data_IF_503389192959
#
_entry.id   IF_503389192959
#
_cell.length_a   1.000
_cell.length_b   1.000
_cell.length_c   1.000
_cell.angle_alpha   90.00
_cell.angle_beta   90.00
_cell.angle_gamma   90.00
#
_symmetry.space_group_name_H-M   'P 1'
#
loop_
_entity.id
_entity.type
_entity.pdbx_description
1 polymer ?
#
# COMPACT_ATOMS: atom_id res chain seq x y z
N UNK A 1 10.61 20.37 9.87
CA UNK A 1 10.77 20.68 8.34
C UNK A 1 11.93 21.04 7.36
N UNK A 2 12.86 20.18 7.33
CA UNK A 2 13.87 20.23 6.17
C UNK A 2 13.52 21.18 4.80
N UNK A 3 14.29 22.44 4.31
CA UNK A 3 14.43 22.88 3.40
C UNK A 3 14.15 21.40 2.30
N UNK A 4 14.99 21.02 1.89
CA UNK A 4 14.93 19.34 1.69
C UNK A 4 13.78 18.11 1.13
N UNK A 5 13.05 18.20 2.21
CA UNK A 5 11.58 17.13 2.12
C UNK A 5 10.77 18.39 1.16
N UNK A 6 11.17 19.84 1.26
CA UNK A 6 9.98 20.26 0.23
C UNK A 6 10.41 20.55 -0.77
N UNK A 7 11.49 20.63 -1.09
CA UNK A 7 11.92 20.61 -2.52
C UNK A 7 11.70 19.33 -3.51
N UNK A 8 11.99 17.86 -2.55
CA UNK A 8 11.56 16.70 -2.95
C UNK A 8 9.99 16.66 -3.25
N UNK A 9 8.95 17.10 -2.32
CA UNK A 9 7.90 17.14 -3.10
C UNK A 9 7.16 18.60 -3.96
N UNK A 10 7.94 18.84 -4.47
CA UNK A 10 7.84 20.10 -5.47
C UNK A 10 8.10 19.80 -6.37
N UNK A 11 8.89 19.46 -7.07
CA UNK A 11 9.66 19.23 -8.40
C UNK A 11 9.31 17.67 -9.37
N UNK A 12 8.43 17.64 -10.20
CA UNK A 12 8.29 16.79 -11.54
C UNK A 12 7.60 15.55 -10.75
N UNK A 13 6.78 15.76 -10.05
CA UNK A 13 6.54 14.16 -9.09
C UNK A 13 5.25 13.48 -10.59
N UNK A 14 4.00 14.12 -11.22
CA UNK A 14 3.22 13.14 -12.05
C UNK A 14 4.48 12.38 -13.06
N UNK A 15 5.70 12.67 -13.23
CA UNK A 15 6.31 12.31 -14.27
C UNK A 15 7.32 11.16 -13.26
N UNK A 16 7.78 10.93 -12.52
CA UNK A 16 8.37 10.09 -11.46
C UNK A 16 7.27 8.78 -11.44
N UNK A 17 6.12 9.14 -10.91
CA UNK A 17 4.91 7.97 -10.86
C UNK A 17 5.09 7.43 -12.49
N UNK A 18 4.95 8.45 -13.36
CA UNK A 18 4.40 7.32 -14.67
C UNK A 18 5.78 6.75 -15.27
N UNK A 19 6.92 7.33 -14.44
CA UNK A 19 8.39 6.55 -14.97
C UNK A 19 8.68 5.26 -14.29
N UNK A 20 7.83 4.60 -12.77
CA UNK A 20 8.15 3.69 -12.09
C UNK A 20 7.12 2.83 -12.15
N UNK A 21 5.91 3.62 -12.28
CA UNK A 21 4.43 2.84 -12.52
C UNK A 21 3.77 3.03 -14.01
N UNK A 22 4.40 1.97 -14.94
CA UNK A 22 4.10 2.10 -16.17
C UNK A 22 3.02 1.21 -16.06
N UNK A 23 2.03 1.25 -17.14
CA UNK A 23 1.62 0.39 -17.32
C UNK A 23 1.58 -1.14 -16.48
N UNK A 24 2.51 -1.77 -17.64
CA UNK A 24 2.98 -3.32 -17.09
C UNK A 24 3.18 -3.22 -15.51
N UNK A 25 4.01 -1.87 -14.92
CA UNK A 25 3.88 -2.37 -13.39
C UNK A 25 2.75 -2.60 -12.78
N UNK A 26 1.78 -1.72 -13.29
CA UNK A 26 0.28 -1.46 -12.66
C UNK A 26 -0.54 -3.04 -12.58
N UNK A 27 -0.18 -3.49 -13.79
CA UNK A 27 -0.67 -4.86 -14.02
C UNK A 27 -0.09 -6.05 -13.34
N UNK A 28 1.05 -6.22 -13.41
CA UNK A 28 1.84 -7.01 -12.45
C UNK A 28 1.34 -7.14 -10.92
N UNK A 29 1.07 -5.51 -10.52
CA UNK A 29 0.48 -5.21 -8.96
C UNK A 29 -0.75 -5.97 -9.24
N UNK A 30 -1.46 -5.53 -9.71
CA UNK A 30 -3.06 -6.12 -9.89
C UNK A 30 -2.84 -7.93 -9.84
N UNK A 31 -2.35 -8.21 -10.97
CA UNK A 31 -2.14 -9.66 -10.96
C UNK A 31 -1.81 -10.07 -9.87
N UNK A 32 -0.70 -9.66 -8.65
CA UNK A 32 -0.58 -10.02 -7.62
C UNK A 32 -1.14 -10.15 -6.61
N UNK A 33 -2.25 -9.24 -6.52
CA UNK A 33 -3.26 -9.00 -5.64
C UNK A 33 -3.99 -10.06 -5.76
N UNK A 34 -4.40 -10.18 -7.07
CA UNK A 34 -5.60 -11.01 -7.67
C UNK A 34 -5.32 -12.66 -7.27
N UNK A 35 -3.79 -12.44 -7.37
CA UNK A 35 -3.22 -14.16 -7.12
C UNK A 35 -3.53 -14.33 -5.23
N UNK A 36 -2.73 -13.62 -5.10
CA UNK A 36 -3.12 -13.03 -3.50
C UNK A 36 -4.11 -13.63 -2.75
N UNK A 37 -5.28 -12.98 -3.32
CA UNK A 37 -6.71 -12.85 -2.64
C UNK A 37 -7.29 -14.54 -3.40
N UNK A 38 -6.85 -15.72 -4.11
CA UNK A 38 -6.97 -16.60 -4.10
C UNK A 38 -6.72 -17.61 -2.86
N UNK A 39 -6.07 -17.35 -2.04
CA UNK A 39 -5.54 -17.93 -0.88
C UNK A 39 -6.21 -17.50 0.69
N UNK A 40 -6.46 -15.90 0.56
CA UNK A 40 -7.39 -15.28 1.37
C UNK A 40 -8.43 -14.90 1.64
N UNK A 41 -9.12 -14.59 2.58
CA UNK A 41 -10.18 -13.90 2.20
C UNK A 41 -10.40 -12.51 2.25
N UNK A 42 -8.93 -11.91 2.96
CA UNK A 42 -9.14 -10.36 2.70
C UNK A 42 -8.56 -9.67 1.81
N UNK A 43 -8.88 -8.52 1.95
CA UNK A 43 -9.12 -7.80 0.67
C UNK A 43 -7.80 -6.78 0.73
N UNK A 44 -6.74 -6.57 -0.09
CA UNK A 44 -5.71 -6.03 -0.14
C UNK A 44 -5.65 -4.68 -1.60
N UNK A 45 -5.88 -3.83 -1.16
CA UNK A 45 -5.67 -2.26 -1.96
C UNK A 45 -3.99 -1.73 -1.95
N UNK A 46 -3.64 -1.24 -2.64
CA UNK A 46 -2.37 -1.05 -3.28
C UNK A 46 -2.41 0.52 -3.79
N UNK A 47 -2.40 1.71 -3.09
CA UNK A 47 -1.98 3.05 -3.30
C UNK A 47 -0.84 3.37 -3.54
N UNK A 48 -0.56 4.49 -4.40
CA UNK A 48 0.65 5.12 -4.62
C UNK A 48 0.19 6.65 -4.60
N UNK A 49 1.35 7.46 -3.87
CA UNK A 49 0.89 8.77 -4.06
C UNK A 49 2.35 9.03 -4.26
N UNK A 50 2.30 10.03 -5.53
CA UNK A 50 3.85 10.49 -5.69
C UNK A 50 4.23 11.57 -5.50
N UNK A 51 3.83 12.50 -4.57
CA UNK A 51 4.37 13.04 -3.28
C UNK A 51 3.16 13.77 -2.99
N UNK A 52 3.42 14.12 -1.46
CA UNK A 52 2.33 15.21 -0.58
C UNK A 52 1.90 16.63 -1.70
N UNK A 53 1.00 16.82 -1.82
CA UNK A 53 0.74 18.65 -2.07
C UNK A 53 -0.26 19.57 -1.09
N UNK A 54 -0.28 20.41 -1.55
CA UNK A 54 -0.77 21.37 -0.21
C UNK A 54 -0.56 21.33 1.05
N UNK A 55 -1.84 21.12 1.87
CA UNK A 55 -1.64 21.16 2.69
C UNK A 55 -1.14 19.97 4.04
N UNK A 56 -1.05 18.80 3.42
CA UNK A 56 -0.25 18.19 3.75
C UNK A 56 1.12 17.54 3.88
N UNK A 57 1.89 18.84 2.71
CA UNK A 57 2.93 18.88 2.74
C UNK A 57 3.41 20.11 3.47
N UNK A 58 2.39 21.27 3.95
CA UNK A 58 2.73 22.18 4.68
C UNK A 58 2.67 21.54 6.58
N UNK A 59 2.12 20.81 6.83
CA UNK A 59 1.73 20.22 7.79
C UNK A 59 3.03 19.37 8.08
N UNK A 60 3.81 18.67 7.28
CA UNK A 60 5.06 17.33 7.70
C UNK A 60 4.33 16.34 7.87
N UNK A 61 3.00 16.37 7.22
CA UNK A 61 2.48 15.13 7.81
C UNK A 61 2.85 13.66 7.63
N UNK A 62 3.11 12.38 8.42
CA UNK A 62 3.99 11.43 8.63
C UNK A 62 3.25 10.78 7.40
N UNK A 63 3.94 9.60 7.01
CA UNK A 63 3.42 9.26 5.70
C UNK A 63 1.79 8.12 6.70
N UNK A 64 2.39 7.85 7.73
CA UNK A 64 1.44 6.69 8.80
C UNK A 64 0.02 7.50 8.61
N UNK A 65 0.08 9.02 9.11
CA UNK A 65 -1.37 9.68 8.84
C UNK A 65 -1.61 9.96 7.55
N UNK A 66 -1.35 10.25 6.59
CA UNK A 66 -1.51 10.13 5.55
C UNK A 66 -2.66 9.06 4.87
N UNK A 67 -1.58 7.57 5.35
CA UNK A 67 -2.22 6.49 4.64
C UNK A 67 -3.26 5.83 5.40
N UNK A 68 -3.67 6.64 6.78
CA UNK A 68 -4.92 6.58 7.70
C UNK A 68 -6.16 7.41 6.67
N UNK A 69 -5.37 8.37 6.10
CA UNK A 69 -6.72 9.58 5.78
C UNK A 69 -7.12 8.63 3.93
N UNK A 70 -5.74 8.21 3.37
CA UNK A 70 -6.26 7.43 1.93
C UNK A 70 -7.17 6.11 2.14
N UNK A 71 -6.89 5.39 3.63
CA UNK A 71 -7.53 4.15 4.31
C UNK A 71 -9.73 4.44 3.94
N UNK A 72 -9.24 5.56 5.32
CA UNK A 72 -10.67 6.01 5.14
C UNK A 72 -11.26 6.44 3.96
N UNK A 73 -10.78 6.85 3.09
CA UNK A 73 -10.73 8.06 1.95
C UNK A 73 -11.59 7.29 0.63
N UNK A 74 -10.87 6.20 0.93
CA UNK A 74 -11.16 4.86 -0.19
C UNK A 74 -11.90 3.61 0.43
N UNK A 75 -12.24 4.19 1.72
CA UNK A 75 -13.14 3.29 2.18
C UNK A 75 -13.50 1.66 2.18
N UNK A 76 -12.03 1.31 2.73
CA UNK A 76 -10.71 0.07 2.93
C UNK A 76 -11.70 -0.63 4.14
N UNK A 77 -12.06 -0.10 4.95
CA UNK A 77 -13.05 -0.42 5.72
C UNK A 77 -14.19 -1.54 5.57
N UNK A 78 -14.93 -0.65 4.57
CA UNK A 78 -16.22 -0.83 4.11
C UNK A 78 -16.03 -2.65 3.26
N UNK A 79 -15.74 -3.64 4.34
CA UNK A 79 -15.74 -5.17 3.64
C UNK A 79 -16.29 -5.77 4.89
N UNK A 80 -17.60 -6.93 4.35
CA UNK A 80 -18.26 -7.49 5.53
C UNK A 80 -17.35 -8.06 6.50
N UNK A 81 -16.03 -8.51 6.63
CA UNK A 81 -15.94 -9.10 7.56
C UNK A 81 -14.71 -7.97 8.20
N UNK A 82 -14.31 -6.66 7.56
CA UNK A 82 -13.52 -5.64 8.24
C UNK A 82 -12.09 -6.68 8.18
N UNK A 83 -12.05 -6.64 6.51
CA UNK A 83 -10.51 -7.55 6.50
C UNK A 83 -10.08 -7.32 4.79
N UNK A 84 -9.76 -5.42 5.12
CA UNK A 84 -9.35 -4.61 3.74
C UNK A 84 -7.75 -4.24 4.96
N UNK A 85 -7.00 -4.40 3.86
CA UNK A 85 -5.85 -3.82 4.00
C UNK A 85 -4.97 -3.05 3.08
N UNK A 86 -4.99 -2.17 3.23
CA UNK A 86 -4.16 -0.81 2.30
C UNK A 86 -2.65 -0.82 2.57
N UNK A 87 -2.36 -0.83 1.19
CA UNK A 87 -0.65 -0.78 1.41
C UNK A 87 0.04 0.58 0.21
N UNK A 88 -0.03 1.47 1.19
CA UNK A 88 0.52 3.38 1.11
C UNK A 88 1.88 3.58 0.95
N UNK A 89 2.06 3.79 -0.38
CA UNK A 89 3.05 4.22 -0.84
C UNK A 89 4.04 5.65 -0.94
N UNK A 90 4.23 6.44 -0.36
CA UNK A 90 4.80 7.67 -0.49
C UNK A 90 6.21 7.67 -1.15
N UNK A 91 5.74 7.79 -2.38
CA UNK A 91 7.02 7.48 -3.49
C UNK A 91 7.99 8.92 -3.75
N UNK A 92 7.56 10.20 -3.41
CA UNK A 92 8.51 10.83 -3.26
C UNK A 92 9.45 11.48 -1.54
N UNK A 93 8.97 10.46 -0.64
CA UNK A 93 9.76 9.53 0.34
C UNK A 93 10.08 8.11 0.87
N UNK A 94 9.75 7.57 -0.48
CA UNK A 94 10.18 6.30 -0.42
C UNK A 94 9.68 5.26 0.73
N UNK A 95 8.82 5.98 1.15
CA UNK A 95 8.26 5.15 2.79
C UNK A 95 7.03 4.50 2.46
N UNK A 96 6.82 3.60 2.87
CA UNK A 96 5.44 2.73 3.09
C UNK A 96 4.83 2.46 4.19
N UNK A 97 3.44 2.08 4.28
CA UNK A 97 2.74 1.66 5.32
C UNK A 97 1.59 0.87 4.95
N UNK A 98 1.47 0.31 6.01
CA UNK A 98 0.73 -0.71 5.90
C UNK A 98 -0.74 -0.69 7.20
N UNK A 99 -1.88 -0.24 6.49
CA UNK A 99 -2.65 0.08 7.30
C UNK A 99 -3.72 -1.22 7.16
N UNK A 100 -4.20 -2.03 8.21
CA UNK A 100 -4.78 -2.90 8.54
C UNK A 100 -6.56 -2.71 8.79
N UNK A 101 -7.67 -3.44 8.72
CA UNK A 101 -8.74 -3.10 9.43
C UNK A 101 -8.57 -3.89 10.74
N UNK A 102 -9.45 -3.45 11.63
CA UNK A 102 -9.74 -3.60 12.92
C UNK A 102 -9.69 -5.57 12.73
N UNK A 103 -10.57 -6.29 11.90
CA UNK A 103 -10.40 -7.64 12.12
C UNK A 103 -9.02 -8.29 11.58
N UNK A 104 -8.23 -7.32 10.98
CA UNK A 104 -6.90 -8.04 10.82
C UNK A 104 -6.22 -7.52 12.08
N UNK A 105 -5.93 -5.95 12.41
CA UNK A 105 -5.11 -5.89 13.51
C UNK A 105 -5.60 -6.54 15.04
N UNK A 106 -6.55 -7.21 15.15
CA UNK A 106 -6.32 -8.10 16.08
C UNK A 106 -6.17 -9.45 16.04
N UNK A 107 -5.72 -10.15 14.80
CA UNK A 107 -5.32 -11.04 14.85
C UNK A 107 -3.18 -10.99 14.42
N UNK A 108 -2.68 -9.96 13.81
CA UNK A 108 -1.21 -9.83 13.34
C UNK A 108 -0.93 -8.59 14.09
N UNK A 109 0.03 -9.37 14.70
CA UNK A 109 0.88 -7.81 15.30
C UNK A 109 0.88 -7.06 14.26
N UNK A 110 1.34 -5.48 14.68
CA UNK A 110 2.03 -4.23 14.39
C UNK A 110 3.82 -4.62 13.85
N UNK A 111 4.26 -5.54 14.72
CA UNK A 111 5.80 -5.49 14.05
C UNK A 111 6.00 -6.31 12.76
N UNK A 112 5.21 -7.23 12.78
CA UNK A 112 5.23 -7.95 11.26
C UNK A 112 4.61 -7.18 10.04
N UNK A 113 3.69 -6.16 10.46
CA UNK A 113 3.81 -4.86 9.01
C UNK A 113 4.78 -4.54 9.30
N UNK A 114 5.42 -3.80 10.31
CA UNK A 114 6.76 -2.79 10.69
C UNK A 114 7.93 -3.58 9.44
N UNK A 115 7.95 -5.20 9.82
CA UNK A 115 9.45 -5.54 9.06
C UNK A 115 8.95 -6.13 7.53
N UNK A 116 7.67 -5.73 7.38
CA UNK A 116 6.99 -6.09 5.50
C UNK A 116 7.32 -4.63 5.11
N UNK A 117 7.18 -4.24 5.89
CA UNK A 117 7.69 -2.29 5.42
C UNK A 117 8.91 -2.26 5.21
N UNK A 118 9.99 -2.38 6.04
CA UNK A 118 11.36 -2.24 6.19
C UNK A 118 11.74 -3.06 4.94
N UNK A 119 11.35 -4.28 4.89
CA UNK A 119 11.98 -4.84 3.43
C UNK A 119 11.79 -4.32 1.99
N UNK A 120 10.47 -3.70 1.56
CA UNK A 120 10.00 -3.06 0.77
C UNK A 120 10.93 -1.51 0.80
N UNK A 121 10.62 -1.07 1.78
CA UNK A 121 12.39 -0.02 1.54
C UNK A 121 13.17 -0.37 1.15
N UNK A 122 14.14 -1.22 1.61
CA UNK A 122 15.10 -1.74 1.28
C UNK A 122 15.08 -1.68 0.03
N UNK A 123 14.23 -2.47 -0.91
CA UNK A 123 13.95 -2.29 -2.23
C UNK A 123 14.23 -1.05 -2.56
N UNK A 124 13.43 -0.35 -2.33
CA UNK A 124 13.01 1.11 -2.90
C UNK A 124 14.52 2.06 -3.24
N UNK A 125 14.99 1.74 -1.70
CA UNK A 125 16.38 2.61 -1.64
C UNK A 125 17.23 1.71 -2.49
N UNK A 126 17.13 0.79 -3.25
CA UNK A 126 18.09 0.00 -5.01
C UNK A 126 17.41 0.54 -6.14
N UNK A 127 16.33 1.28 -6.17
CA UNK A 127 15.18 1.36 -7.13
C UNK A 127 14.61 0.39 -7.41
N UNK A 128 14.30 -0.62 -6.62
CA UNK A 128 13.60 -1.96 -7.18
C UNK A 128 12.05 -1.39 -7.00
N UNK A 129 11.22 -0.45 -7.80
CA UNK A 129 9.68 -0.45 -6.94
C UNK A 129 8.72 -1.35 -7.22
N UNK A 130 9.14 -2.18 -8.40
CA UNK A 130 7.99 -3.33 -8.74
C UNK A 130 9.01 -4.39 -8.02
N UNK A 131 9.53 -5.16 -7.78
CA UNK A 131 10.02 -5.77 -6.81
C UNK A 131 10.16 -5.97 -5.43
N UNK A 132 10.27 -4.64 -4.79
CA UNK A 132 9.28 -4.46 -3.53
C UNK A 132 7.98 -4.36 -3.37
N UNK A 133 7.19 -4.10 -4.08
CA UNK A 133 5.90 -4.13 -4.01
C UNK A 133 5.80 -5.09 -4.33
N UNK A 134 6.08 -6.08 -5.69
CA UNK A 134 5.47 -7.95 -5.36
C UNK A 134 5.59 -8.80 -3.96
N UNK A 135 6.88 -8.17 -3.62
CA UNK A 135 7.16 -9.23 -2.16
C UNK A 135 6.61 -8.52 -0.90
N UNK A 136 6.31 -7.23 -0.94
CA UNK A 136 5.18 -6.93 0.05
C UNK A 136 4.14 -7.32 -0.04
N UNK A 137 3.51 -7.07 -1.19
CA UNK A 137 1.33 -7.86 -1.73
C UNK A 137 1.72 -9.34 -1.12
N UNK A 138 3.18 -10.22 -1.50
CA UNK A 138 3.17 -11.47 -1.48
C UNK A 138 3.38 -11.84 0.30
N UNK A 139 4.06 -10.76 0.57
CA UNK A 139 4.21 -11.18 2.43
C UNK A 139 3.13 -10.82 2.79
N UNK A 140 2.35 -9.58 3.20
CA UNK A 140 0.73 -9.26 2.80
C UNK A 140 -0.03 -10.53 3.08
N UNK A 141 -0.39 -11.15 1.72
CA UNK A 141 -1.22 -11.95 1.25
C UNK A 141 -0.90 -13.58 1.90
N UNK A 142 0.22 -13.58 2.49
CA UNK A 142 0.99 -14.94 3.56
C UNK A 142 0.51 -14.61 5.06
N UNK A 143 0.49 -13.37 5.14
CA UNK A 143 -0.17 -13.21 6.73
C UNK A 143 -1.70 -13.24 6.76
N UNK A 144 -2.67 -12.93 5.56
CA UNK A 144 -3.38 -13.15 5.19
C UNK A 144 -4.53 -14.19 5.55
N UNK A 145 -3.27 -15.03 4.67
CA UNK A 145 -3.76 -16.79 4.40
C UNK A 145 -3.80 -17.64 5.62
N UNK A 146 -2.57 -17.41 6.20
CA UNK A 146 -2.82 -18.05 7.77
C UNK A 146 -4.07 -17.86 8.58
N UNK A 147 -4.53 -16.28 8.76
CA UNK A 147 -5.71 -15.75 9.89
C UNK A 147 -6.62 -15.64 9.52
N UNK A 148 -6.72 -16.14 7.85
CA UNK A 148 -7.90 -15.49 7.01
C UNK A 148 -8.21 -16.34 6.05
N UNK A 149 -7.63 -17.65 6.11
CA UNK A 149 -7.71 -18.50 4.63
C UNK A 149 -9.13 -18.22 3.88
N UNK A 150 -9.39 -18.82 2.43
CA UNK A 150 -10.73 -18.82 1.69
C UNK A 150 -10.54 -20.02 2.10
N UNK A 151 -12.39 -19.57 2.45
CA UNK A 151 -13.50 -20.68 2.62
C UNK A 151 -14.65 -20.83 1.28
N UNK A 152 -14.01 -20.45 0.13
CA UNK A 152 -15.08 -20.44 -1.08
C UNK A 152 -14.80 -19.36 -1.63
N UNK A 153 -15.89 -19.41 -3.14
CA UNK A 153 -16.02 -18.10 -3.49
C UNK A 153 -16.60 -17.21 -2.85
N UNK A 154 -16.10 -16.10 -2.74
CA UNK A 154 -16.61 -14.81 -2.29
C UNK A 154 -16.45 -13.75 -3.69
N UNK A 155 -17.49 -12.61 -3.50
CA UNK A 155 -17.09 -11.52 -4.18
C UNK A 155 -16.21 -10.65 -4.07
N UNK A 156 -15.52 -10.27 -5.38
CA UNK A 156 -14.88 -9.38 -4.82
C UNK A 156 -15.20 -8.08 -4.16
N UNK A 157 -14.90 -7.51 -3.14
CA UNK A 157 -15.22 -6.58 -2.40
C UNK A 157 -14.82 -5.04 -2.43
N UNK A 158 -13.15 -5.06 -2.52
CA UNK A 158 -12.45 -3.87 -3.51
C UNK A 158 -11.68 -4.00 -4.37
N UNK A 159 -11.75 -3.03 -5.36
CA UNK A 159 -10.98 -3.29 -6.67
C UNK A 159 -9.73 -3.33 -6.25
N UNK A 160 -9.05 -4.62 -7.10
CA UNK A 160 -7.59 -5.51 -7.68
C UNK A 160 -6.88 -4.01 -7.80
N UNK A 161 -6.91 -3.15 -8.59
CA UNK A 161 -6.40 -2.35 -9.43
C UNK A 161 -5.83 -1.66 -8.30
N UNK A 162 -4.44 -1.46 -8.94
CA UNK A 162 -3.91 -0.33 -8.21
C UNK A 162 -4.14 0.91 -8.12
N UNK A 163 -4.02 2.02 -7.14
CA UNK A 163 -4.72 3.21 -7.56
C UNK A 163 -3.45 4.27 -7.55
N UNK A 164 -3.86 5.62 -8.56
CA UNK A 164 -2.32 6.54 -8.25
C UNK A 164 -3.15 7.79 -7.55
N UNK A 165 -2.84 8.00 -6.45
CA UNK A 165 -3.02 9.81 -6.09
C UNK A 165 -2.00 10.42 -6.32
#
# INVERSE_FOLDING_TARGET
MGIRRIGRHLIGHRWRVRKHFSPDVMAAIERTIRAGETAHAGQVVFAVEGALDGVPLFRDQPARERALDVFAHLRIWDTARNNGVLIYLLLADRDVEIVADRGIHAKVDAAVWKAICAAMEAEFKQGRFEAGIVKGIEAVSRQLAEHFPKQGAGPNELPDAPVVI
#
